data_IF_320951037055
#
_entry.id   IF_320951037055
#
_cell.length_a   1.000
_cell.length_b   1.000
_cell.length_c   1.000
_cell.angle_alpha   90.00
_cell.angle_beta   90.00
_cell.angle_gamma   90.00
#
_symmetry.space_group_name_H-M   'P 1'
#
loop_
_entity.id
_entity.type
_entity.pdbx_description
1 polymer ?
#
# COMPACT_ATOMS: atom_id res chain seq x y z
N UNK A 1 44.77 74.09 42.02
CA UNK A 1 44.00 73.56 43.45
C UNK A 1 45.13 71.99 43.78
N UNK A 2 44.42 71.17 42.68
CA UNK A 2 44.34 69.45 42.78
C UNK A 2 46.00 69.05 42.34
N UNK A 3 47.25 69.99 42.31
CA UNK A 3 48.33 69.42 42.13
C UNK A 3 49.07 69.19 43.37
N UNK A 4 49.97 67.87 43.18
CA UNK A 4 50.75 67.27 44.45
C UNK A 4 51.91 68.22 45.34
N UNK A 5 52.02 68.97 43.78
CA UNK A 5 52.88 70.08 44.49
C UNK A 5 52.70 71.76 44.75
N UNK A 6 51.11 71.60 44.88
CA UNK A 6 50.39 72.71 45.80
C UNK A 6 51.14 73.10 47.14
N UNK A 7 51.82 74.47 46.62
CA UNK A 7 52.49 75.36 47.66
C UNK A 7 51.31 76.40 48.82
N UNK A 8 50.57 76.22 49.17
CA UNK A 8 49.91 76.90 49.85
C UNK A 8 50.35 78.51 50.14
N UNK A 9 51.82 78.83 50.15
CA UNK A 9 52.49 79.82 50.47
C UNK A 9 52.41 80.70 49.08
N UNK A 10 53.27 79.93 48.04
CA UNK A 10 53.34 80.53 46.88
C UNK A 10 51.94 80.70 46.43
N UNK A 11 50.72 80.15 46.39
CA UNK A 11 49.45 80.81 46.15
C UNK A 11 49.00 81.99 46.87
N UNK A 12 49.15 82.19 47.98
CA UNK A 12 48.59 83.36 49.05
C UNK A 12 49.15 84.48 48.64
N UNK A 13 50.68 84.46 48.11
CA UNK A 13 51.96 85.03 47.69
C UNK A 13 51.36 86.12 46.27
N UNK A 14 50.50 84.86 45.58
CA UNK A 14 50.20 85.02 44.34
C UNK A 14 48.60 86.56 44.11
N UNK A 15 47.96 85.70 45.38
CA UNK A 15 46.19 86.51 45.48
C UNK A 15 46.74 87.81 46.35
N UNK A 16 48.16 87.78 46.89
CA UNK A 16 48.26 89.12 48.11
C UNK A 16 49.80 89.56 47.74
N UNK A 17 49.96 89.74 46.21
CA UNK A 17 51.47 90.00 45.91
C UNK A 17 51.52 91.66 46.47
N UNK A 18 51.35 92.49 47.49
CA UNK A 18 51.93 93.62 48.03
C UNK A 18 51.12 94.10 49.44
N UNK A 19 51.16 94.46 50.53
CA UNK A 19 50.71 95.10 51.61
C UNK A 19 49.17 96.03 51.12
N UNK A 20 49.23 96.67 50.02
CA UNK A 20 47.90 96.93 49.49
C UNK A 20 46.66 96.65 48.96
N UNK A 21 47.25 95.02 48.56
CA UNK A 21 46.47 94.15 47.88
C UNK A 21 45.47 93.31 49.36
N UNK A 22 46.59 93.55 50.72
CA UNK A 22 45.29 93.07 51.64
C UNK A 22 43.70 93.32 51.97
N UNK A 23 44.12 95.06 51.63
CA UNK A 23 42.81 95.77 51.48
C UNK A 23 41.43 94.56 50.44
N UNK A 24 41.54 93.92 49.94
CA UNK A 24 40.84 92.89 49.24
C UNK A 24 40.69 91.55 49.70
N UNK A 25 41.44 91.36 50.88
CA UNK A 25 41.21 89.88 51.33
C UNK A 25 39.89 89.61 51.57
N UNK A 26 39.25 90.51 52.64
CA UNK A 26 37.57 90.28 52.39
C UNK A 26 37.14 90.13 50.78
N UNK A 27 37.33 90.21 50.21
CA UNK A 27 36.39 90.30 48.79
C UNK A 27 36.63 88.94 48.39
N UNK A 28 38.32 88.59 48.14
CA UNK A 28 38.51 86.97 47.83
C UNK A 28 38.41 85.88 48.60
N UNK A 29 38.04 86.36 50.08
CA UNK A 29 36.86 85.40 51.12
C UNK A 29 35.93 85.62 50.86
N UNK A 30 35.33 86.27 50.63
CA UNK A 30 33.37 86.01 50.13
C UNK A 30 34.03 85.07 48.91
N UNK A 31 34.79 85.39 47.71
CA UNK A 31 34.72 84.96 47.18
C UNK A 31 35.39 83.14 46.74
N UNK A 32 36.25 82.77 47.72
CA UNK A 32 36.77 81.67 48.06
C UNK A 32 35.12 80.80 48.62
N UNK A 33 34.55 81.83 49.57
CA UNK A 33 33.05 80.95 50.43
C UNK A 33 31.99 80.77 49.57
N UNK A 34 31.81 81.93 48.48
CA UNK A 34 31.13 81.47 47.04
C UNK A 34 31.07 80.45 46.54
N UNK A 35 32.67 80.23 46.13
CA UNK A 35 33.11 78.79 45.53
C UNK A 35 32.66 77.85 46.19
N UNK A 36 33.09 77.69 47.53
CA UNK A 36 33.08 76.85 48.47
C UNK A 36 31.39 76.25 48.47
N UNK A 37 30.39 77.66 48.75
CA UNK A 37 28.92 77.10 49.14
C UNK A 37 28.91 76.25 47.53
N UNK A 38 28.93 76.95 46.37
CA UNK A 38 29.23 76.76 45.25
C UNK A 38 29.34 75.03 45.30
N UNK A 39 30.49 74.93 45.48
CA UNK A 39 30.61 73.54 44.96
C UNK A 39 30.26 72.30 46.31
N UNK A 40 29.71 72.95 46.91
CA UNK A 40 29.44 72.46 48.25
C UNK A 40 27.45 71.76 47.41
N UNK A 41 27.14 72.51 46.79
CA UNK A 41 25.56 72.49 46.45
C UNK A 41 26.14 71.28 45.17
N UNK A 42 27.19 71.34 44.11
CA UNK A 42 27.53 70.53 43.47
C UNK A 42 27.86 69.21 43.23
N UNK A 43 28.67 69.30 44.57
CA UNK A 43 28.95 67.64 45.34
C UNK A 43 27.60 67.37 45.62
N UNK A 44 26.50 67.81 46.32
CA UNK A 44 25.49 67.61 46.73
C UNK A 44 24.23 67.06 45.74
N UNK A 45 24.61 67.59 45.02
CA UNK A 45 23.41 67.70 43.35
C UNK A 45 24.39 65.96 43.00
N UNK A 46 25.41 65.94 42.75
CA UNK A 46 26.27 65.02 42.10
C UNK A 46 25.45 63.90 42.81
N UNK A 47 25.77 63.80 44.40
CA UNK A 47 25.80 62.95 45.49
C UNK A 47 24.61 61.81 45.04
N UNK A 48 23.31 62.90 45.06
CA UNK A 48 21.95 62.98 44.95
C UNK A 48 21.81 61.93 43.69
N UNK A 49 22.30 63.06 42.55
CA UNK A 49 22.31 61.96 41.11
C UNK A 49 22.31 60.38 41.05
N UNK A 50 24.01 60.47 41.80
CA UNK A 50 24.40 59.33 41.84
C UNK A 50 23.68 58.35 43.01
N UNK A 51 23.23 58.26 43.63
CA UNK A 51 22.51 57.35 44.31
C UNK A 51 20.91 57.53 43.84
N UNK A 52 20.47 58.00 43.51
CA UNK A 52 19.01 58.05 42.65
C UNK A 52 19.75 57.15 41.14
N UNK A 53 20.42 57.42 40.88
CA UNK A 53 20.70 55.96 39.64
C UNK A 53 21.04 55.08 39.85
N UNK A 54 21.55 55.08 40.89
CA UNK A 54 22.65 53.36 41.54
C UNK A 54 21.21 52.75 42.13
N UNK A 55 20.39 53.14 42.76
CA UNK A 55 18.86 53.08 43.23
C UNK A 55 18.40 52.05 41.97
N UNK A 56 18.12 53.43 40.90
CA UNK A 56 17.55 53.01 39.49
C UNK A 56 18.28 51.88 39.16
N UNK A 57 19.45 51.10 38.68
CA UNK A 57 20.17 50.41 38.20
C UNK A 57 20.02 49.17 38.81
N UNK A 58 20.08 49.27 40.12
CA UNK A 58 19.74 48.14 40.91
C UNK A 58 18.60 47.90 40.80
N UNK A 59 17.61 48.62 40.68
CA UNK A 59 15.88 47.86 40.33
C UNK A 59 15.84 47.15 39.67
N UNK A 60 16.16 47.79 38.33
CA UNK A 60 16.65 47.58 36.82
C UNK A 60 17.09 46.42 36.38
N UNK A 61 18.03 45.89 37.41
CA UNK A 61 19.15 44.58 37.39
C UNK A 61 17.82 43.51 38.16
N UNK A 62 17.33 43.84 39.33
CA UNK A 62 16.46 42.77 39.95
C UNK A 62 15.32 42.66 38.94
N UNK A 63 14.53 43.65 38.51
CA UNK A 63 13.45 43.13 37.46
C UNK A 63 14.27 42.55 36.11
N UNK A 64 15.45 42.67 35.44
CA UNK A 64 15.62 41.84 34.84
C UNK A 64 16.03 40.71 34.77
N UNK A 65 16.41 40.81 36.29
CA UNK A 65 16.47 39.29 36.74
C UNK A 65 15.12 38.29 37.15
N UNK A 66 14.26 39.22 37.50
CA UNK A 66 12.73 38.50 38.00
C UNK A 66 12.49 38.07 36.19
N UNK A 67 12.45 38.85 35.34
CA UNK A 67 11.58 38.98 34.31
C UNK A 67 12.65 37.18 33.45
N UNK A 68 14.36 37.18 33.53
CA UNK A 68 14.78 36.09 32.98
C UNK A 68 13.97 34.80 34.07
N UNK A 69 14.15 34.81 35.20
CA UNK A 69 13.43 33.41 35.61
C UNK A 69 12.15 33.28 35.07
N UNK A 70 10.98 33.98 34.90
CA UNK A 70 10.02 34.00 34.45
C UNK A 70 9.93 33.58 33.45
N UNK A 71 11.29 34.32 32.32
CA UNK A 71 11.72 33.36 31.22
C UNK A 71 11.59 31.49 31.20
N UNK A 72 12.42 31.46 32.34
CA UNK A 72 13.56 30.15 32.03
C UNK A 72 11.99 29.02 32.91
N UNK A 73 11.07 29.86 33.52
CA UNK A 73 9.66 28.82 33.96
C UNK A 73 8.95 28.60 32.60
N UNK A 74 8.71 29.62 31.89
CA UNK A 74 7.74 29.25 31.14
C UNK A 74 8.38 28.60 29.73
N UNK A 75 9.89 28.62 29.78
CA UNK A 75 10.36 27.75 28.73
C UNK A 75 10.92 26.58 29.34
N UNK A 76 10.92 26.45 30.30
CA UNK A 76 10.47 25.04 31.10
C UNK A 76 9.18 24.49 30.92
N UNK A 77 8.16 24.71 31.29
CA UNK A 77 6.74 24.50 30.51
C UNK A 77 6.33 24.10 29.19
N UNK A 78 7.01 24.92 28.83
CA UNK A 78 6.91 24.65 27.19
C UNK A 78 7.40 23.38 26.81
N UNK A 79 8.62 23.01 26.95
CA UNK A 79 8.89 22.03 27.28
C UNK A 79 8.71 20.43 27.56
N UNK A 80 8.39 20.96 28.66
CA UNK A 80 7.48 19.52 29.43
C UNK A 80 6.47 19.54 28.80
N UNK A 81 5.79 20.28 28.47
CA UNK A 81 4.50 19.93 27.29
C UNK A 81 4.26 19.73 26.13
N UNK A 82 5.47 20.20 25.81
CA UNK A 82 6.11 19.18 24.27
C UNK A 82 6.74 18.05 24.13
N UNK A 83 7.15 17.89 25.19
CA UNK A 83 8.10 16.12 25.33
C UNK A 83 6.53 15.63 26.31
N UNK A 84 5.30 16.14 26.46
CA UNK A 84 4.29 15.26 26.98
C UNK A 84 3.52 15.26 25.43
N UNK A 85 3.06 16.18 24.55
CA UNK A 85 2.42 16.13 23.48
C UNK A 85 3.27 15.00 22.47
N UNK A 86 4.45 15.34 22.50
CA UNK A 86 5.14 14.22 22.09
C UNK A 86 5.10 12.62 22.45
N UNK A 87 4.59 12.49 23.21
CA UNK A 87 4.37 10.70 23.94
C UNK A 87 3.27 10.61 23.41
N UNK A 88 1.89 12.03 23.72
CA UNK A 88 0.93 11.52 23.34
C UNK A 88 0.65 11.50 21.87
N UNK A 89 1.23 11.96 20.92
CA UNK A 89 0.96 11.91 19.38
C UNK A 89 1.87 10.05 19.17
N UNK A 90 3.04 9.66 19.65
CA UNK A 90 3.57 8.86 19.18
C UNK A 90 2.80 7.43 19.95
N UNK A 91 1.52 7.97 20.88
CA UNK A 91 0.65 6.86 21.36
C UNK A 91 -0.25 6.59 20.30
N UNK A 92 -0.80 7.77 20.25
CA UNK A 92 -1.59 7.95 19.13
C UNK A 92 -1.29 7.22 17.57
N UNK A 93 -0.11 7.38 17.07
CA UNK A 93 0.63 6.78 16.33
C UNK A 93 0.88 5.33 16.17
N UNK A 94 1.29 5.22 17.30
CA UNK A 94 0.75 3.33 17.93
C UNK A 94 -0.48 2.84 17.24
N UNK A 95 -1.06 3.40 17.86
CA UNK A 95 -2.94 2.71 18.29
C UNK A 95 -3.22 3.32 16.28
N UNK A 96 -3.08 3.71 15.39
CA UNK A 96 -3.35 3.99 14.48
C UNK A 96 -2.66 2.73 13.42
N UNK A 97 -1.29 2.16 13.87
CA UNK A 97 -0.56 1.08 13.14
C UNK A 97 -0.93 -0.09 13.96
N UNK A 98 -1.55 -0.20 14.92
CA UNK A 98 -2.66 -1.97 15.68
C UNK A 98 -3.95 -1.47 14.70
N UNK A 99 -4.72 -0.19 15.09
CA UNK A 99 -5.79 -0.24 14.03
C UNK A 99 -5.70 -1.14 12.25
N UNK A 100 -4.77 -0.28 11.78
CA UNK A 100 -4.23 -0.35 10.07
C UNK A 100 -3.99 -1.96 10.32
N UNK A 101 -3.38 -2.59 11.16
CA UNK A 101 -2.74 -3.80 11.21
C UNK A 101 -4.21 -4.87 11.32
N UNK A 102 -5.36 -4.47 12.14
CA UNK A 102 -6.70 -5.35 12.54
C UNK A 102 -7.74 -4.49 11.71
N UNK A 103 -7.43 -3.50 10.66
CA UNK A 103 -8.11 -3.42 9.53
C UNK A 103 -7.96 -4.63 8.24
N UNK A 104 -6.64 -4.09 7.96
CA UNK A 104 -5.83 -5.20 7.03
C UNK A 104 -6.63 -6.64 7.12
N UNK A 105 -6.42 -7.20 8.20
CA UNK A 105 -6.45 -8.64 8.70
C UNK A 105 -7.83 -8.83 8.64
N UNK A 106 -8.68 -8.17 8.84
CA UNK A 106 -10.00 -8.21 8.85
C UNK A 106 -10.46 -8.04 7.84
N UNK A 107 -10.02 -7.34 6.63
CA UNK A 107 -10.43 -7.72 5.38
C UNK A 107 -9.93 -8.28 4.42
N UNK A 108 -8.79 -8.83 5.03
CA UNK A 108 -8.11 -10.14 4.01
C UNK A 108 -9.24 -10.99 4.54
N UNK A 109 -9.24 -11.51 5.90
CA UNK A 109 -10.21 -12.62 5.79
C UNK A 109 -11.66 -12.14 6.05
N UNK A 110 -12.38 -11.11 5.66
CA UNK A 110 -13.62 -11.05 4.89
C UNK A 110 -13.79 -11.53 3.89
N UNK A 111 -12.40 -11.27 2.96
CA UNK A 111 -12.65 -11.49 1.48
C UNK A 111 -12.39 -12.89 1.33
N UNK A 112 -11.54 -13.60 2.04
CA UNK A 112 -11.20 -15.05 1.97
C UNK A 112 -12.33 -15.78 2.00
N UNK A 113 -13.05 -15.51 3.21
CA UNK A 113 -14.36 -16.34 3.42
C UNK A 113 -15.44 -15.76 2.57
N UNK A 114 -15.77 -14.80 2.05
CA UNK A 114 -16.78 -14.07 0.79
C UNK A 114 -15.96 -15.16 -0.58
N UNK A 115 -15.10 -15.47 -0.65
CA UNK A 115 -14.04 -15.97 -1.83
C UNK A 115 -14.60 -18.07 -1.71
N UNK A 116 -14.24 -17.82 -0.41
CA UNK A 116 -14.77 -19.37 -0.21
C UNK A 116 -15.97 -19.65 -0.01
N UNK A 117 -16.93 -19.11 0.39
CA UNK A 117 -18.37 -19.05 0.41
C UNK A 117 -18.82 -19.06 -1.49
N UNK A 118 -17.93 -18.16 -2.09
CA UNK A 118 -18.59 -18.49 -3.51
C UNK A 118 -18.25 -19.56 -4.39
N UNK A 119 -17.08 -20.01 -3.78
CA UNK A 119 -16.84 -21.31 -4.45
C UNK A 119 -17.46 -22.69 -3.75
N UNK A 120 -17.97 -22.68 -2.74
CA UNK A 120 -18.70 -23.41 -2.26
C UNK A 120 -19.83 -23.60 -2.92
N UNK A 121 -20.66 -22.19 -3.15
CA UNK A 121 -21.77 -22.08 -3.78
C UNK A 121 -21.47 -22.89 -5.21
N UNK A 122 -20.60 -21.86 -5.95
CA UNK A 122 -20.30 -22.92 -7.42
C UNK A 122 -20.33 -23.77 -7.69
N UNK A 123 -19.37 -24.45 -6.75
CA UNK A 123 -19.25 -26.26 -6.63
C UNK A 123 -20.69 -26.77 -6.44
N UNK A 124 -21.80 -26.52 -5.63
CA UNK A 124 -22.74 -26.86 -5.76
C UNK A 124 -23.89 -26.67 -7.13
N UNK A 125 -23.75 -25.75 -7.60
CA UNK A 125 -24.28 -25.09 -8.91
C UNK A 125 -23.89 -25.59 -10.06
N UNK A 126 -22.34 -25.94 -9.85
CA UNK A 126 -21.63 -27.05 -11.08
C UNK A 126 -22.19 -28.29 -10.87
N UNK A 127 -22.31 -28.80 -9.40
CA UNK A 127 -22.93 -30.44 -9.82
C UNK A 127 -24.40 -30.06 -9.96
N UNK A 128 -25.05 -29.26 -9.87
CA UNK A 128 -26.19 -29.74 -10.46
C UNK A 128 -26.25 -29.09 -11.89
N UNK A 129 -25.62 -28.53 -12.63
CA UNK A 129 -25.53 -28.26 -14.21
C UNK A 129 -24.67 -29.49 -14.78
N UNK A 130 -24.22 -30.09 -14.01
CA UNK A 130 -23.36 -31.53 -14.53
C UNK A 130 -24.27 -32.09 -14.36
N UNK A 131 -25.35 -32.46 -13.55
CA UNK A 131 -26.31 -33.54 -13.50
C UNK A 131 -27.70 -33.32 -14.79
N UNK A 132 -28.12 -32.06 -14.77
CA UNK A 132 -28.92 -31.64 -15.89
C UNK A 132 -28.36 -31.77 -17.28
N UNK A 133 -27.22 -32.09 -17.76
CA UNK A 133 -26.19 -31.86 -18.85
C UNK A 133 -26.39 -30.83 -19.41
N UNK A 134 -26.40 -29.24 -18.51
CA UNK A 134 -26.31 -27.78 -19.01
C UNK A 134 -25.08 -26.95 -19.72
N UNK A 135 -24.46 -27.90 -20.16
CA UNK A 135 -22.86 -28.08 -20.55
C UNK A 135 -22.00 -26.68 -20.71
N UNK A 136 -23.25 -25.52 -21.36
CA UNK A 136 -22.94 -24.27 -22.13
C UNK A 136 -22.72 -23.61 -20.63
N UNK A 137 -23.80 -23.15 -19.83
CA UNK A 137 -23.36 -23.15 -17.80
C UNK A 137 -22.25 -23.91 -17.06
N UNK A 138 -22.54 -24.76 -17.27
CA UNK A 138 -21.56 -25.87 -16.40
C UNK A 138 -20.17 -24.96 -17.10
N UNK A 139 -20.00 -24.88 -18.21
CA UNK A 139 -18.30 -24.80 -19.04
C UNK A 139 -18.19 -23.26 -18.64
N UNK A 140 -19.11 -22.03 -18.23
CA UNK A 140 -18.72 -20.63 -17.47
C UNK A 140 -18.86 -21.06 -16.41
N UNK A 141 -19.28 -21.39 -15.24
CA UNK A 141 -19.49 -21.69 -13.68
C UNK A 141 -17.71 -22.72 -14.42
N UNK A 142 -17.28 -23.57 -14.58
CA UNK A 142 -16.25 -24.24 -14.47
C UNK A 142 -14.66 -22.97 -14.67
N UNK A 143 -15.05 -22.06 -15.50
CA UNK A 143 -14.11 -21.39 -15.60
C UNK A 143 -13.72 -20.05 -14.58
N UNK A 144 -15.02 -19.83 -13.66
CA UNK A 144 -15.22 -18.98 -12.77
C UNK A 144 -15.05 -19.76 -11.09
N UNK A 145 -15.14 -20.85 -11.24
CA UNK A 145 -14.53 -22.40 -10.47
C UNK A 145 -12.74 -22.47 -10.18
N UNK A 146 -12.57 -22.30 -11.59
CA UNK A 146 -11.04 -22.58 -11.97
C UNK A 146 -10.25 -21.55 -11.52
N UNK A 147 -10.70 -20.27 -12.05
CA UNK A 147 -10.47 -18.75 -11.42
C UNK A 147 -10.50 -18.31 -9.68
N UNK A 148 -11.59 -18.76 -9.23
CA UNK A 148 -11.36 -19.03 -7.41
C UNK A 148 -10.93 -20.15 -6.79
N UNK A 149 -10.58 -21.36 -7.29
CA UNK A 149 -9.12 -21.98 -7.01
C UNK A 149 -7.85 -21.70 -6.96
N UNK A 150 -7.37 -21.04 -8.61
CA UNK A 150 -6.14 -20.22 -7.96
C UNK A 150 -5.71 -19.10 -6.75
N UNK A 151 -6.33 -19.12 -6.17
CA UNK A 151 -7.11 -17.98 -5.27
C UNK A 151 -6.90 -18.66 -3.76
N UNK A 152 -6.83 -20.28 -3.74
CA UNK A 152 -6.97 -21.11 -2.07
C UNK A 152 -5.72 -22.11 -2.57
N UNK A 153 -4.86 -21.93 -3.89
CA UNK A 153 -3.47 -22.68 -3.76
C UNK A 153 -2.43 -22.63 -2.29
N UNK A 154 -2.33 -21.34 -1.97
CA UNK A 154 -1.84 -21.06 -0.83
C UNK A 154 -2.25 -21.21 0.78
N UNK A 155 -3.66 -22.00 0.16
CA UNK A 155 -4.60 -22.59 1.50
C UNK A 155 -4.11 -24.13 1.60
N UNK A 156 -3.47 -25.03 0.55
CA UNK A 156 -3.27 -26.02 0.56
C UNK A 156 -3.19 -26.82 2.03
N UNK A 157 -3.45 -27.94 2.67
CA UNK A 157 -3.32 -28.53 3.47
C UNK A 157 -4.57 -27.98 5.10
N UNK A 158 -5.27 -27.40 4.57
CA UNK A 158 -6.83 -26.90 5.36
C UNK A 158 -7.96 -28.22 5.26
N UNK A 159 -7.91 -29.27 5.49
CA UNK A 159 -8.74 -30.35 5.06
C UNK A 159 -9.96 -30.18 4.13
N UNK A 160 -10.67 -28.73 4.91
CA UNK A 160 -12.22 -28.47 4.11
C UNK A 160 -12.25 -28.00 2.73
N UNK A 161 -10.75 -27.10 2.92
CA UNK A 161 -10.31 -26.83 1.81
C UNK A 161 -9.96 -28.34 0.38
N UNK A 162 -8.67 -28.64 1.03
CA UNK A 162 -8.47 -29.77 0.30
C UNK A 162 -9.96 -30.84 -0.14
N UNK A 163 -11.42 -31.19 0.97
CA UNK A 163 -12.03 -31.89 0.61
C UNK A 163 -13.09 -30.94 -1.03
N UNK A 164 -12.54 -29.79 -0.68
CA UNK A 164 -13.75 -28.87 -1.68
C UNK A 164 -12.77 -29.16 -3.15
N UNK A 165 -11.75 -29.29 -3.03
CA UNK A 165 -10.68 -29.29 -4.59
C UNK A 165 -11.39 -31.04 -4.95
N UNK A 166 -11.33 -31.80 -4.26
CA UNK A 166 -11.26 -33.06 -4.45
C UNK A 166 -13.11 -33.37 -5.24
N UNK A 167 -13.87 -32.59 -4.53
CA UNK A 167 -15.41 -32.70 -5.23
C UNK A 167 -14.92 -32.10 -6.50
N UNK A 168 -14.45 -30.63 -6.39
CA UNK A 168 -14.33 -29.89 -8.07
C UNK A 168 -13.62 -31.07 -9.22
N UNK A 169 -12.67 -31.86 -8.52
CA UNK A 169 -11.90 -33.09 -9.43
C UNK A 169 -12.64 -33.92 -9.79
N UNK A 170 -13.53 -34.83 -9.05
CA UNK A 170 -14.61 -35.58 -9.00
C UNK A 170 -15.72 -35.05 -10.06
N UNK A 171 -15.95 -33.43 -10.01
CA UNK A 171 -17.12 -33.21 -11.03
C UNK A 171 -16.69 -33.18 -12.16
N UNK A 172 -15.55 -32.64 -12.50
CA UNK A 172 -14.28 -32.17 -13.69
C UNK A 172 -14.47 -33.49 -14.72
N UNK A 173 -14.10 -34.93 -13.31
CA UNK A 173 -14.03 -36.42 -14.21
C UNK A 173 -14.86 -36.85 -14.83
N UNK A 174 -16.15 -36.32 -13.99
CA UNK A 174 -17.94 -36.80 -14.46
C UNK A 174 -18.37 -36.25 -15.53
N UNK A 175 -17.94 -35.36 -15.49
CA UNK A 175 -18.33 -33.94 -16.61
C UNK A 175 -17.46 -34.49 -18.21
N UNK A 176 -16.22 -34.67 -17.92
CA UNK A 176 -15.31 -35.63 -19.30
C UNK A 176 -15.75 -36.70 -19.42
N UNK A 177 -16.27 -37.63 -18.77
CA UNK A 177 -16.52 -38.93 -19.07
C UNK A 177 -18.16 -38.70 -19.43
N UNK A 178 -19.04 -38.09 -19.09
CA UNK A 178 -20.72 -37.79 -19.71
C UNK A 178 -19.88 -37.33 -20.67
N UNK A 179 -19.43 -36.51 -21.33
CA UNK A 179 -19.23 -35.52 -22.29
C UNK A 179 -18.65 -36.46 -23.41
N UNK A 180 -17.76 -37.28 -23.25
CA UNK A 180 -16.81 -38.00 -24.22
C UNK A 180 -18.08 -39.47 -24.49
N UNK A 181 -19.04 -39.70 -23.52
CA UNK A 181 -20.36 -40.90 -23.20
C UNK A 181 -21.18 -39.98 -24.40
N UNK A 182 -21.51 -38.97 -24.69
CA UNK A 182 -22.26 -37.84 -25.54
C UNK A 182 -21.51 -38.11 -26.62
N UNK A 183 -20.75 -37.74 -27.24
CA UNK A 183 -20.01 -37.98 -28.58
C UNK A 183 -19.86 -39.11 -29.08
N UNK A 184 -19.52 -40.37 -28.27
CA UNK A 184 -19.60 -41.81 -28.32
C UNK A 184 -20.72 -42.25 -29.24
N UNK A 185 -22.06 -41.44 -28.40
CA UNK A 185 -23.10 -42.46 -28.60
C UNK A 185 -23.99 -41.19 -30.08
N UNK A 186 -23.18 -40.33 -30.46
CA UNK A 186 -23.92 -39.85 -31.47
C UNK A 186 -23.28 -39.97 -32.59
N UNK A 187 -21.74 -40.67 -32.24
CA UNK A 187 -20.68 -41.19 -33.37
C UNK A 187 -21.22 -42.59 -33.92
N UNK A 188 -21.85 -43.38 -32.76
CA UNK A 188 -22.95 -44.49 -32.91
C UNK A 188 -24.23 -44.40 -33.60
N UNK A 189 -24.89 -43.25 -34.00
CA UNK A 189 -26.17 -43.11 -34.78
C UNK A 189 -25.69 -42.77 -36.08
N UNK A 190 -26.40 -43.81 -36.86
CA UNK A 190 -26.82 -43.47 -38.42
C UNK A 190 -27.67 -42.48 -38.59
N UNK A 191 -27.30 -41.57 -38.80
CA UNK A 191 -28.04 -40.21 -39.48
C UNK A 191 -27.51 -38.53 -38.92
N UNK A 192 -28.27 -37.55 -39.14
CA UNK A 192 -27.73 -36.15 -39.13
C UNK A 192 -28.27 -35.87 -37.90
N UNK A 193 -27.36 -35.34 -36.88
CA UNK A 193 -27.79 -35.15 -35.54
C UNK A 193 -28.77 -33.70 -35.89
N UNK A 194 -29.65 -34.26 -34.82
CA UNK A 194 -31.17 -33.04 -34.73
C UNK A 194 -30.46 -31.58 -33.86
N UNK A 195 -30.95 -30.45 -34.12
CA UNK A 195 -30.42 -29.42 -34.11
C UNK A 195 -30.78 -28.76 -32.46
N UNK A 196 -31.18 -29.41 -31.66
CA UNK A 196 -31.20 -29.78 -30.21
C UNK A 196 -29.49 -30.15 -29.51
N UNK A 197 -29.18 -31.48 -30.39
CA UNK A 197 -28.27 -32.27 -30.05
C UNK A 197 -26.96 -31.18 -30.42
N UNK A 198 -26.80 -30.73 -31.24
CA UNK A 198 -25.72 -30.00 -31.88
C UNK A 198 -25.87 -28.47 -31.02
N UNK A 199 -26.51 -27.98 -30.19
CA UNK A 199 -26.55 -27.49 -29.31
C UNK A 199 -25.89 -27.79 -27.97
N UNK A 200 -26.55 -29.08 -27.27
CA UNK A 200 -25.94 -29.33 -26.29
C UNK A 200 -24.39 -29.96 -26.67
N UNK A 201 -23.71 -30.49 -27.87
CA UNK A 201 -22.66 -30.89 -28.32
C UNK A 201 -21.52 -29.10 -28.17
N UNK A 202 -21.83 -28.37 -28.77
CA UNK A 202 -21.22 -27.22 -28.77
C UNK A 202 -21.38 -26.65 -27.16
N UNK A 203 -21.88 -26.70 -26.14
CA UNK A 203 -22.03 -26.38 -24.99
C UNK A 203 -21.25 -28.05 -24.83
N UNK A 204 -21.06 -28.62 -25.14
CA UNK A 204 -19.92 -29.43 -24.30
C UNK A 204 -18.49 -29.65 -24.70
N UNK A 205 -18.23 -29.12 -26.02
CA UNK A 205 -17.07 -28.17 -26.55
C UNK A 205 -16.61 -27.55 -25.28
N UNK A 206 -17.46 -26.42 -25.27
CA UNK A 206 -16.96 -25.38 -24.57
C UNK A 206 -16.44 -25.88 -22.94
N UNK A 207 -16.87 -27.41 -22.64
CA UNK A 207 -16.80 -27.49 -21.48
C UNK A 207 -15.69 -28.32 -21.44
N UNK A 208 -15.50 -29.41 -22.93
CA UNK A 208 -13.81 -29.66 -23.18
C UNK A 208 -12.73 -28.54 -22.96
N UNK A 209 -12.86 -27.63 -23.54
CA UNK A 209 -12.33 -26.30 -23.37
C UNK A 209 -12.03 -25.56 -21.94
N UNK A 210 -13.03 -25.26 -21.43
CA UNK A 210 -12.78 -25.15 -20.03
C UNK A 210 -12.41 -26.27 -18.90
N UNK A 211 -12.21 -27.61 -19.23
CA UNK A 211 -11.49 -28.71 -18.32
C UNK A 211 -9.81 -28.72 -18.86
N UNK A 212 -9.72 -27.88 -20.03
CA UNK A 212 -8.18 -27.86 -20.38
C UNK A 212 -7.52 -28.19 -21.45
N UNK A 213 -6.67 -28.04 -21.76
CA UNK A 213 -5.45 -27.98 -23.46
C UNK A 213 -5.93 -29.73 -23.50
N UNK A 214 -5.21 -30.82 -22.04
CA UNK A 214 -5.12 -31.91 -22.30
C UNK A 214 -6.13 -32.51 -22.85
N UNK A 215 -7.31 -32.61 -22.67
CA UNK A 215 -8.88 -33.13 -22.82
C UNK A 215 -9.32 -32.71 -23.82
N UNK A 216 -8.87 -31.07 -24.43
CA UNK A 216 -8.65 -30.90 -26.00
C UNK A 216 -7.95 -31.53 -26.98
N UNK A 217 -6.98 -32.11 -26.26
CA UNK A 217 -5.89 -32.86 -27.03
C UNK A 217 -6.42 -34.53 -27.58
N UNK A 218 -7.26 -35.08 -26.37
CA UNK A 218 -7.66 -36.22 -26.44
C UNK A 218 -8.67 -36.53 -26.70
N UNK A 219 -9.72 -35.13 -26.85
CA UNK A 219 -10.99 -35.07 -27.66
C UNK A 219 -10.80 -35.03 -29.34
N UNK A 220 -9.96 -34.13 -29.70
CA UNK A 220 -9.29 -34.64 -31.42
C UNK A 220 -8.45 -35.45 -31.44
N UNK A 221 -7.93 -36.25 -30.73
CA UNK A 221 -7.09 -37.49 -31.05
C UNK A 221 -8.57 -39.09 -31.18
N UNK A 222 -9.43 -38.14 -30.26
CA UNK A 222 -10.48 -39.21 -30.29
C UNK A 222 -11.42 -39.57 -32.10
N UNK A 223 -11.49 -38.42 -31.96
CA UNK A 223 -12.05 -37.59 -33.26
C UNK A 223 -11.41 -38.24 -34.43
N UNK A 224 -10.55 -37.65 -34.76
CA UNK A 224 -9.39 -38.62 -35.78
C UNK A 224 -9.72 -39.37 -35.81
N UNK A 225 -9.67 -40.36 -34.43
CA UNK A 225 -9.63 -42.31 -34.76
C UNK A 225 -10.81 -42.42 -34.85
N UNK A 226 -12.59 -41.82 -34.76
CA UNK A 226 -13.23 -42.38 -35.10
C UNK A 226 -13.43 -41.54 -36.44
N UNK A 227 -13.04 -40.57 -37.36
CA UNK A 227 -13.08 -40.22 -38.97
C UNK A 227 -12.16 -41.52 -39.44
N UNK A 228 -11.29 -41.94 -39.23
CA UNK A 228 -10.64 -42.68 -39.19
C UNK A 228 -10.81 -44.26 -39.03
N UNK A 229 -12.00 -44.38 -38.41
CA UNK A 229 -12.02 -45.86 -38.42
C UNK A 229 -12.56 -46.67 -39.30
N UNK A 230 -13.29 -45.97 -40.05
CA UNK A 230 -13.79 -47.05 -41.69
C UNK A 230 -12.45 -46.94 -42.51
N UNK A 231 -11.51 -46.25 -42.54
CA UNK A 231 -10.52 -46.05 -42.93
C UNK A 231 -9.56 -47.61 -42.64
N UNK A 232 -9.15 -47.63 -41.67
CA UNK A 232 -8.76 -48.93 -40.21
C UNK A 232 -9.51 -50.04 -40.94
N UNK A 233 -10.75 -50.05 -41.02
CA UNK A 233 -11.65 -51.13 -41.70
C UNK A 233 -11.30 -51.70 -43.01
N UNK A 234 -11.66 -50.49 -43.73
CA UNK A 234 -11.36 -50.96 -45.95
C UNK A 234 -9.94 -51.29 -45.64
N UNK A 235 -9.21 -50.86 -45.08
CA UNK A 235 -7.49 -50.86 -45.41
C UNK A 235 -6.67 -52.03 -44.54
N UNK A 236 -7.52 -52.49 -43.71
CA UNK A 236 -6.67 -52.91 -42.77
C UNK A 236 -6.06 -54.65 -43.48
N UNK A 237 -4.94 -55.11 -42.96
CA UNK A 237 -4.07 -55.83 -43.34
C UNK A 237 -4.37 -57.28 -43.74
N UNK A 238 -5.36 -58.12 -42.99
CA UNK A 238 -5.31 -59.33 -42.72
C UNK A 238 -6.90 -59.52 -43.84
N UNK A 239 -8.04 -58.43 -43.81
CA UNK A 239 -9.50 -59.08 -44.41
C UNK A 239 -9.00 -58.36 -45.80
N UNK A 240 -8.13 -58.22 -46.74
CA UNK A 240 -8.24 -57.57 -48.16
C UNK A 240 -7.14 -57.16 -48.69
N UNK A 241 -6.78 -57.29 -49.97
CA UNK A 241 -5.99 -57.09 -51.16
C UNK A 241 -5.96 -55.81 -51.41
N UNK A 242 -6.91 -54.86 -50.71
CA UNK A 242 -6.51 -53.35 -50.67
C UNK A 242 -5.69 -53.07 -49.62
N UNK A 243 -5.10 -53.51 -48.13
CA UNK A 243 -4.54 -53.59 -47.43
C UNK A 243 -2.56 -53.44 -48.19
N UNK A 244 -2.62 -53.63 -49.33
CA UNK A 244 -1.24 -54.10 -50.06
C UNK A 244 -0.20 -52.49 -50.64
N UNK A 245 0.86 -52.52 -50.75
CA UNK A 245 1.39 -51.27 -50.50
C UNK A 245 1.00 -51.02 -52.58
N UNK A 246 0.93 -51.93 -53.09
CA UNK A 246 0.85 -51.99 -54.30
C UNK A 246 -0.62 -50.99 -54.87
N UNK A 247 -1.75 -50.35 -54.02
CA UNK A 247 -2.85 -49.87 -53.90
C UNK A 247 -2.96 -48.88 -53.13
N UNK A 248 -1.72 -48.02 -53.17
CA UNK A 248 -1.65 -46.27 -52.79
C UNK A 248 -2.63 -45.54 -52.99
N UNK A 249 -3.17 -45.53 -54.55
CA UNK A 249 -3.56 -45.03 -54.89
C UNK A 249 -5.03 -45.10 -54.84
N UNK A 250 -5.62 -45.97 -54.05
CA UNK A 250 -6.75 -46.32 -53.86
C UNK A 250 -6.74 -45.46 -52.04
N UNK A 251 -6.18 -45.18 -51.08
CA UNK A 251 -5.88 -44.80 -49.73
C UNK A 251 -5.93 -42.84 -50.53
N UNK A 252 -5.20 -42.71 -51.02
CA UNK A 252 -5.10 -41.27 -51.72
C UNK A 252 -6.40 -41.25 -52.01
N UNK A 253 -7.54 -41.67 -52.90
CA UNK A 253 -8.45 -41.21 -53.50
C UNK A 253 -9.16 -41.46 -52.16
N UNK A 254 -9.69 -42.31 -51.30
CA UNK A 254 -10.45 -42.09 -50.19
C UNK A 254 -10.31 -41.06 -49.48
N UNK A 255 -8.60 -40.56 -49.44
CA UNK A 255 -8.60 -39.60 -48.12
C UNK A 255 -9.36 -38.12 -48.81
N UNK A 256 -8.89 -38.10 -50.15
CA UNK A 256 -9.79 -37.10 -51.14
C UNK A 256 -10.95 -37.01 -50.93
N UNK A 257 -11.53 -37.92 -50.81
CA UNK A 257 -13.11 -37.66 -51.23
C UNK A 257 -13.79 -37.89 -48.97
N UNK A 258 -13.24 -38.38 -48.39
CA UNK A 258 -13.22 -38.02 -46.93
C UNK A 258 -12.69 -36.56 -46.61
N UNK A 259 -12.13 -36.05 -47.17
CA UNK A 259 -11.44 -34.21 -47.30
C UNK A 259 -12.88 -33.51 -47.80
N UNK A 260 -13.09 -33.82 -48.92
CA UNK A 260 -14.69 -33.52 -50.03
C UNK A 260 -15.42 -33.44 -49.17
N UNK A 261 -16.17 -34.92 -48.01
CA UNK A 261 -17.51 -35.00 -47.36
C UNK A 261 -17.20 -33.80 -46.09
N UNK A 262 -15.87 -33.99 -45.91
CA UNK A 262 -15.63 -33.29 -44.42
C UNK A 262 -15.71 -31.56 -44.82
N UNK A 263 -15.24 -30.99 -45.51
CA UNK A 263 -15.48 -29.72 -46.12
C UNK A 263 -16.86 -29.41 -46.68
N UNK A 264 -17.99 -30.69 -46.74
CA UNK A 264 -19.25 -30.30 -47.65
C UNK A 264 -20.16 -30.41 -45.88
N UNK A 265 -19.79 -30.83 -44.76
CA UNK A 265 -20.56 -31.11 -43.89
C UNK A 265 -20.03 -30.41 -42.59
N UNK A 266 -19.21 -29.73 -42.52
CA UNK A 266 -18.73 -28.78 -41.58
C UNK A 266 -17.68 -27.51 -41.46
N UNK A 267 -17.51 -27.04 -42.85
CA UNK A 267 -16.98 -25.95 -43.34
C UNK A 267 -18.00 -24.51 -43.51
N UNK A 268 -19.02 -25.16 -44.36
CA UNK A 268 -20.39 -24.56 -44.57
C UNK A 268 -21.00 -23.99 -42.92
#
# INVERSE_FOLDING_TARGET
LDAADFSPIAHINRLFPTEHSLSTADAVSAELQAQIDSLDEEILHTVREQTSAGSHARKDLEGGKAAMRDLFDKVHDIKTKAERSQQMVHQICRDIKSLDYAKRHLTLTITALKRLQMLVTATEQLSVMARERMYAEAANLLHAVNQLLAHFEGYSGIKKIDALCEQIDEIRTALRTQVFEDFNRLSAQDGNPQPSQIETLLGACAVVDALGADVRREMVSWFCNWQFAPYKHAFQPYDGDAGSLDKTELRYGWHRQLLRQYDESFVN
#
